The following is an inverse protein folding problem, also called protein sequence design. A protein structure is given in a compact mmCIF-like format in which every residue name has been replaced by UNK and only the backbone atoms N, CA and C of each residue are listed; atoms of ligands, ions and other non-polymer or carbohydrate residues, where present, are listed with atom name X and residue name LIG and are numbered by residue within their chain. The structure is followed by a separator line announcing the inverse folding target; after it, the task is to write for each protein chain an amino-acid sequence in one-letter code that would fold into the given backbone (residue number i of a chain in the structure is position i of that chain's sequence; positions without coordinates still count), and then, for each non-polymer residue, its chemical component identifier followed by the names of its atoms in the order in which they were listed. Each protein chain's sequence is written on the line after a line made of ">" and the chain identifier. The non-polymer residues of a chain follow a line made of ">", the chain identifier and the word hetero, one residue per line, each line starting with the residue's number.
data_IF_551729446400
#
_entry.id   IF_551729446400
#
_cell.length_a   1.000
_cell.length_b   1.000
_cell.length_c   1.000
_cell.angle_alpha   90.00
_cell.angle_beta   90.00
_cell.angle_gamma   90.00
#
_symmetry.space_group_name_H-M   'P 1'
#
loop_
_entity.id
_entity.type
_entity.pdbx_description
1 polymer ?
#
# COMPACT_ATOMS: atom_id res chain seq x y z
N UNK A 1 24.09 -18.32 -46.23
CA UNK A 1 25.69 -18.36 -46.40
C UNK A 1 25.41 -16.85 -47.33
N UNK A 2 26.10 -15.89 -46.79
CA UNK A 2 26.62 -14.87 -47.84
C UNK A 2 27.80 -15.21 -48.88
N UNK A 3 27.22 -15.48 -50.12
CA UNK A 3 28.30 -15.67 -51.20
C UNK A 3 28.89 -14.94 -51.64
N UNK A 4 29.51 -14.14 -51.06
CA UNK A 4 30.41 -12.75 -51.56
C UNK A 4 31.76 -12.59 -50.80
N UNK A 5 32.75 -11.95 -51.68
CA UNK A 5 33.97 -11.95 -51.21
C UNK A 5 34.69 -10.34 -51.58
N UNK A 6 35.28 -9.78 -50.57
CA UNK A 6 35.84 -8.23 -50.96
C UNK A 6 37.27 -8.07 -49.99
N UNK A 7 37.55 -7.42 -51.70
CA UNK A 7 38.88 -6.94 -51.13
C UNK A 7 39.44 -5.81 -51.36
N UNK A 8 40.53 -5.09 -50.92
CA UNK A 8 40.82 -3.98 -51.28
C UNK A 8 42.06 -3.83 -52.45
N UNK A 9 41.70 -3.10 -53.00
CA UNK A 9 42.68 -3.23 -54.52
C UNK A 9 44.12 -2.44 -53.77
N UNK A 10 45.09 -2.58 -54.45
CA UNK A 10 46.71 -1.99 -54.39
C UNK A 10 47.20 -1.59 -54.96
N UNK A 11 46.54 -0.97 -56.41
CA UNK A 11 47.00 -0.99 -57.42
C UNK A 11 48.02 -1.53 -58.78
N UNK A 12 47.99 -2.37 -58.32
CA UNK A 12 48.91 -3.18 -59.00
C UNK A 12 48.55 -4.94 -59.36
N UNK A 13 47.80 -5.64 -58.15
CA UNK A 13 46.92 -7.18 -58.42
C UNK A 13 46.15 -6.85 -59.33
N UNK A 14 46.03 -7.61 -60.30
CA UNK A 14 44.87 -8.41 -61.30
C UNK A 14 44.31 -9.14 -61.01
N UNK A 15 44.44 -10.55 -59.70
CA UNK A 15 43.99 -11.54 -60.08
C UNK A 15 43.24 -11.81 -58.46
N UNK A 16 42.03 -11.85 -58.53
CA UNK A 16 41.25 -12.24 -57.05
C UNK A 16 40.64 -13.02 -56.63
N UNK A 17 40.66 -14.32 -56.04
CA UNK A 17 40.34 -15.19 -55.55
C UNK A 17 38.83 -15.04 -55.03
N UNK A 18 38.20 -15.96 -55.62
CA UNK A 18 36.81 -16.81 -54.57
C UNK A 18 36.65 -17.85 -54.54
N UNK A 19 35.61 -18.43 -53.34
CA UNK A 19 35.75 -19.65 -52.59
C UNK A 19 34.56 -20.38 -53.12
N UNK A 20 33.52 -19.85 -53.54
CA UNK A 20 31.78 -20.17 -53.76
C UNK A 20 32.37 -21.16 -55.44
N UNK A 21 31.29 -22.13 -55.40
CA UNK A 21 31.36 -22.94 -56.55
C UNK A 21 30.28 -22.03 -57.44
N UNK A 22 30.67 -21.99 -59.29
CA UNK A 22 29.74 -20.89 -60.32
C UNK A 22 30.07 -22.48 -61.19
N UNK A 23 28.83 -22.87 -61.84
CA UNK A 23 28.67 -22.99 -62.78
C UNK A 23 28.93 -22.83 -64.17
N UNK A 24 28.79 -21.25 -64.42
CA UNK A 24 29.02 -20.69 -65.48
C UNK A 24 29.87 -19.17 -65.02
N UNK A 25 30.68 -18.83 -66.15
CA UNK A 25 31.84 -17.56 -65.52
C UNK A 25 30.60 -16.40 -65.62
N UNK A 26 29.21 -16.27 -66.37
CA UNK A 26 28.17 -15.60 -66.29
C UNK A 26 27.66 -15.33 -64.47
N UNK A 27 27.76 -16.76 -63.25
CA UNK A 27 27.24 -17.05 -61.97
C UNK A 27 28.48 -15.92 -61.39
N UNK A 28 28.94 -15.26 -61.80
CA UNK A 28 29.58 -14.23 -60.75
C UNK A 28 29.72 -12.86 -61.41
N UNK A 29 29.04 -11.84 -60.16
CA UNK A 29 28.72 -10.47 -60.54
C UNK A 29 30.35 -9.64 -59.94
N UNK A 30 30.82 -9.29 -60.51
CA UNK A 30 32.17 -8.55 -59.80
C UNK A 30 31.50 -6.71 -60.50
N UNK A 31 31.90 -6.35 -58.94
CA UNK A 31 31.90 -4.74 -58.61
C UNK A 31 33.33 -4.08 -58.23
N UNK A 32 33.91 -2.41 -58.82
CA UNK A 32 34.49 -2.03 -58.36
C UNK A 32 33.90 -0.85 -58.16
N UNK A 33 33.99 -0.69 -56.46
CA UNK A 33 33.21 0.60 -55.62
C UNK A 33 31.87 0.27 -55.47
N UNK A 34 31.33 -0.79 -55.42
CA UNK A 34 30.10 -1.25 -55.71
C UNK A 34 29.35 -0.61 -57.32
N UNK A 35 30.19 -0.16 -58.31
CA UNK A 35 29.89 -0.71 -59.65
C UNK A 35 29.88 -2.07 -60.33
N UNK A 36 29.02 -2.79 -60.47
CA UNK A 36 28.85 -3.91 -61.47
C UNK A 36 29.82 -3.96 -62.77
N UNK A 37 30.80 -4.97 -62.73
CA UNK A 37 31.54 -4.42 -64.33
C UNK A 37 31.33 -5.53 -65.13
N UNK A 38 31.10 -5.21 -66.36
CA UNK A 38 30.48 -5.68 -67.38
C UNK A 38 31.50 -6.48 -68.14
N UNK A 39 32.46 -6.21 -68.33
CA UNK A 39 33.87 -6.41 -69.01
C UNK A 39 35.13 -5.73 -68.68
N UNK A 40 36.41 -5.90 -69.24
CA UNK A 40 37.51 -5.65 -68.49
C UNK A 40 38.39 -6.87 -67.33
N UNK A 41 37.79 -8.28 -67.52
CA UNK A 41 37.91 -8.76 -66.80
C UNK A 41 37.81 -10.29 -66.99
N UNK A 42 38.42 -11.65 -66.82
CA UNK A 42 38.30 -13.27 -67.07
C UNK A 42 37.87 -14.11 -65.60
N UNK A 43 36.57 -14.18 -65.74
CA UNK A 43 36.46 -15.11 -64.52
C UNK A 43 37.03 -16.30 -65.07
N UNK A 44 37.76 -17.21 -64.50
CA UNK A 44 38.62 -18.74 -64.16
C UNK A 44 37.79 -19.58 -63.02
N UNK A 45 37.75 -20.97 -63.22
CA UNK A 45 36.90 -22.08 -62.64
C UNK A 45 35.94 -22.35 -62.69
N UNK A 46 34.82 -21.44 -63.58
CA UNK A 46 33.50 -22.19 -64.05
C UNK A 46 33.10 -23.72 -64.00
N UNK A 47 32.22 -23.62 -63.58
CA UNK A 47 31.86 -25.50 -63.71
C UNK A 47 32.53 -26.52 -62.59
N UNK A 48 33.37 -25.76 -61.56
CA UNK A 48 34.05 -26.55 -60.71
C UNK A 48 33.52 -25.85 -59.22
N UNK A 49 33.43 -27.26 -58.23
CA UNK A 49 33.01 -26.93 -56.86
C UNK A 49 33.81 -26.26 -55.71
N UNK A 50 35.03 -26.07 -56.22
CA UNK A 50 36.23 -25.82 -55.03
C UNK A 50 36.72 -24.21 -54.93
N UNK A 51 35.88 -23.52 -56.66
CA UNK A 51 36.14 -22.08 -56.38
C UNK A 51 36.67 -21.27 -57.41
N UNK A 52 37.09 -20.04 -57.53
CA UNK A 52 37.77 -19.53 -58.93
C UNK A 52 38.31 -18.38 -58.57
N UNK A 53 38.49 -17.60 -59.79
CA UNK A 53 39.37 -16.17 -59.42
C UNK A 53 38.91 -15.79 -60.67
N UNK A 54 38.54 -14.20 -60.65
CA UNK A 54 38.32 -12.81 -61.53
C UNK A 54 39.91 -12.23 -61.81
N UNK A 55 40.35 -12.40 -63.09
CA UNK A 55 41.40 -11.98 -63.71
C UNK A 55 41.32 -10.59 -64.47
N UNK A 56 41.36 -9.37 -64.02
CA UNK A 56 41.34 -7.90 -64.49
C UNK A 56 42.27 -7.75 -65.58
N UNK A 57 41.64 -7.17 -66.84
CA UNK A 57 42.57 -6.65 -68.05
C UNK A 57 43.72 -5.47 -67.53
N UNK A 58 43.21 -4.80 -66.67
CA UNK A 58 43.80 -3.94 -66.09
C UNK A 58 43.62 -3.84 -64.49
N UNK A 59 44.69 -3.61 -63.32
CA UNK A 59 44.83 -3.30 -61.82
C UNK A 59 43.83 -2.49 -61.59
N UNK A 60 42.91 -2.59 -60.77
CA UNK A 60 41.69 -1.57 -60.18
C UNK A 60 42.81 -1.07 -59.12
N UNK A 61 42.46 0.32 -59.58
CA UNK A 61 43.08 1.58 -58.66
C UNK A 61 43.12 1.27 -57.19
N UNK A 62 44.23 2.18 -56.71
CA UNK A 62 44.67 2.00 -55.11
C UNK A 62 43.69 2.56 -54.67
N UNK A 63 43.47 1.66 -53.73
CA UNK A 63 41.98 1.81 -52.43
C UNK A 63 40.75 1.51 -53.28
N UNK A 64 40.99 0.86 -54.12
CA UNK A 64 39.24 0.39 -54.80
C UNK A 64 38.74 -0.83 -53.97
N UNK A 65 37.67 -0.81 -54.27
CA UNK A 65 36.74 -2.16 -53.19
C UNK A 65 36.40 -3.35 -54.19
N UNK A 66 37.12 -4.22 -54.52
CA UNK A 66 36.65 -4.56 -55.84
C UNK A 66 35.65 -6.14 -54.83
N UNK A 67 34.46 -6.41 -55.01
CA UNK A 67 33.80 -7.70 -54.18
C UNK A 67 33.50 -8.24 -55.68
N UNK A 68 33.12 -9.87 -55.21
CA UNK A 68 32.96 -11.03 -56.31
C UNK A 68 31.63 -11.48 -55.26
N UNK A 69 30.23 -11.24 -56.29
CA UNK A 69 29.43 -12.25 -55.81
C UNK A 69 29.11 -13.35 -56.63
N UNK A 70 28.09 -14.28 -56.00
CA UNK A 70 27.73 -15.28 -56.91
C UNK A 70 26.07 -14.98 -57.14
N UNK A 71 25.69 -14.96 -58.26
CA UNK A 71 24.37 -14.64 -59.11
C UNK A 71 23.58 -15.88 -58.70
N UNK A 72 22.69 -14.89 -57.70
CA UNK A 72 21.69 -16.50 -57.33
C UNK A 72 21.01 -17.04 -58.19
N UNK A 73 21.04 -18.41 -59.04
CA UNK A 73 20.37 -18.88 -59.83
C UNK A 73 18.83 -19.00 -59.28
N UNK A 74 16.94 -19.10 -59.79
CA UNK A 74 16.14 -19.88 -59.53
C UNK A 74 16.12 -21.00 -60.70
N UNK A 75 16.87 -22.28 -59.89
CA UNK A 75 16.64 -23.35 -60.84
C UNK A 75 15.48 -24.26 -60.58
N UNK A 76 14.73 -24.31 -61.73
CA UNK A 76 13.48 -24.92 -62.15
C UNK A 76 13.64 -26.25 -62.34
N UNK A 77 13.37 -27.29 -61.59
CA UNK A 77 13.87 -28.75 -62.36
C UNK A 77 13.32 -28.91 -63.34
N UNK A 78 13.41 -30.22 -64.10
CA UNK A 78 13.18 -30.97 -65.35
C UNK A 78 11.45 -31.72 -65.11
N UNK A 79 10.97 -31.49 -63.93
CA UNK A 79 10.06 -32.61 -63.53
C UNK A 79 8.61 -31.60 -63.66
N UNK A 80 8.85 -30.02 -63.85
CA UNK A 80 7.35 -29.11 -64.12
C UNK A 80 7.72 -29.39 -65.52
N UNK A 81 6.70 -29.98 -65.91
CA UNK A 81 6.18 -30.12 -67.44
C UNK A 81 5.06 -29.73 -68.09
N UNK A 82 4.30 -29.09 -66.90
CA UNK A 82 2.82 -28.29 -67.13
C UNK A 82 3.39 -26.86 -67.36
N UNK A 83 2.61 -26.61 -68.79
CA UNK A 83 3.01 -25.14 -69.21
C UNK A 83 2.48 -24.32 -68.02
N UNK A 84 2.95 -23.37 -67.07
CA UNK A 84 2.66 -21.76 -66.62
C UNK A 84 2.88 -21.80 -65.45
N UNK A 85 3.88 -22.54 -64.37
CA UNK A 85 3.92 -22.54 -62.74
C UNK A 85 4.28 -21.75 -62.12
N UNK A 86 5.51 -20.85 -63.04
CA UNK A 86 6.04 -19.32 -62.49
C UNK A 86 4.96 -18.43 -62.55
N UNK A 87 4.55 -18.15 -63.32
CA UNK A 87 3.36 -16.72 -63.62
C UNK A 87 2.33 -17.29 -62.32
N UNK A 88 1.50 -18.37 -62.08
CA UNK A 88 0.29 -18.50 -61.49
C UNK A 88 0.62 -18.04 -60.02
N UNK A 89 1.95 -18.31 -59.26
CA UNK A 89 2.90 -18.21 -58.40
C UNK A 89 3.42 -16.72 -57.79
N UNK A 90 3.23 -15.67 -58.61
CA UNK A 90 4.15 -14.20 -58.58
C UNK A 90 2.82 -13.23 -58.99
N UNK A 91 1.99 -12.83 -57.88
CA UNK A 91 0.98 -12.27 -58.35
C UNK A 91 1.53 -10.42 -58.44
N UNK A 92 1.05 -9.99 -59.57
CA UNK A 92 1.85 -8.95 -59.89
C UNK A 92 0.69 -8.11 -59.33
N UNK A 93 1.17 -7.03 -58.31
CA UNK A 93 0.81 -5.53 -58.03
C UNK A 93 0.69 -4.87 -58.89
N UNK A 94 -0.47 -3.51 -58.83
CA UNK A 94 -0.98 -3.16 -59.73
C UNK A 94 0.21 -2.19 -60.08
N UNK A 95 0.12 -2.03 -61.81
CA UNK A 95 1.38 -1.24 -62.15
C UNK A 95 2.65 -2.05 -62.81
N UNK A 96 2.59 -3.59 -62.44
CA UNK A 96 3.59 -3.77 -63.15
C UNK A 96 2.85 -5.44 -64.17
N UNK A 97 3.61 -5.31 -65.11
CA UNK A 97 3.18 -6.52 -66.52
C UNK A 97 4.09 -7.11 -66.49
N UNK A 98 3.74 -8.27 -66.32
CA UNK A 98 4.30 -9.50 -66.95
C UNK A 98 4.83 -9.57 -68.59
N UNK A 99 5.45 -9.87 -68.99
CA UNK A 99 5.32 -10.36 -70.61
C UNK A 99 6.94 -11.88 -70.79
N UNK A 100 6.28 -12.95 -71.04
CA UNK A 100 6.57 -13.89 -70.84
C UNK A 100 7.25 -14.12 -72.68
N UNK A 101 8.51 -13.62 -73.00
CA UNK A 101 9.71 -13.93 -73.87
C UNK A 101 10.83 -15.01 -73.24
N UNK A 102 10.46 -15.78 -74.05
CA UNK A 102 11.44 -17.23 -73.97
C UNK A 102 12.74 -16.63 -75.12
N UNK A 103 13.75 -16.86 -74.83
CA UNK A 103 15.08 -16.63 -75.80
C UNK A 103 14.75 -18.40 -76.46
N UNK A 104 15.98 -18.16 -77.48
CA UNK A 104 15.96 -19.50 -78.44
C UNK A 104 16.73 -20.72 -77.60
N UNK A 105 16.74 -20.50 -76.80
CA UNK A 105 17.66 -21.82 -75.81
C UNK A 105 16.79 -21.89 -74.52
N UNK A 106 15.65 -21.26 -74.49
CA UNK A 106 14.51 -22.00 -73.36
C UNK A 106 14.27 -20.86 -72.30
N UNK A 107 14.62 -19.87 -72.13
CA UNK A 107 15.13 -19.15 -70.86
C UNK A 107 13.97 -18.20 -70.92
N UNK A 108 13.09 -17.95 -69.82
CA UNK A 108 12.19 -16.89 -69.29
C UNK A 108 12.74 -15.74 -68.62
N UNK A 109 12.80 -14.71 -69.37
CA UNK A 109 13.22 -13.00 -68.55
C UNK A 109 12.19 -12.51 -68.04
N UNK A 110 12.47 -12.22 -67.24
CA UNK A 110 11.16 -11.58 -66.06
C UNK A 110 11.33 -10.09 -66.67
N UNK A 111 11.00 -9.23 -67.23
CA UNK A 111 10.77 -7.32 -67.39
C UNK A 111 9.67 -7.35 -66.89
N UNK A 112 10.20 -6.00 -65.41
CA UNK A 112 9.46 -5.52 -64.26
C UNK A 112 9.65 -4.30 -65.57
N UNK A 113 8.56 -3.79 -66.31
CA UNK A 113 8.58 -2.28 -66.26
C UNK A 113 7.22 -2.07 -65.46
N UNK A 114 7.85 0.01 -64.98
CA UNK A 114 6.94 0.60 -64.21
C UNK A 114 6.18 1.10 -65.14
N UNK A 115 4.99 0.32 -65.28
CA UNK A 115 3.58 1.26 -65.78
C UNK A 115 3.36 2.80 -65.83
N UNK A 116 3.80 3.44 -66.51
CA UNK A 116 3.53 5.00 -66.06
C UNK A 116 2.20 6.06 -66.30
N UNK A 117 1.54 5.28 -65.74
CA UNK A 117 0.25 5.95 -65.35
C UNK A 117 -0.38 6.30 -63.99
N UNK A 118 0.35 7.03 -63.86
CA UNK A 118 -0.26 8.23 -62.77
C UNK A 118 -1.41 8.11 -62.05
N UNK A 119 -1.92 7.81 -61.03
CA UNK A 119 -3.67 7.29 -61.03
C UNK A 119 -4.38 9.23 -60.66
N UNK A 120 -3.18 10.09 -60.46
CA UNK A 120 -3.55 11.56 -60.64
C UNK A 120 -4.26 11.76 -61.61
N UNK A 121 -3.82 11.69 -62.87
CA UNK A 121 -4.14 11.70 -64.08
C UNK A 121 -5.97 10.98 -65.09
N UNK A 122 -5.95 10.09 -64.23
CA UNK A 122 -7.39 9.57 -64.68
C UNK A 122 -8.32 9.69 -63.91
N UNK A 123 -8.15 10.46 -62.36
CA UNK A 123 -8.97 11.07 -61.46
C UNK A 123 -8.93 12.10 -62.45
N UNK A 124 -8.04 12.99 -62.53
CA UNK A 124 -8.67 14.43 -63.51
C UNK A 124 -9.48 14.32 -65.11
N UNK A 125 -9.06 13.04 -65.49
CA UNK A 125 -9.94 13.19 -67.06
C UNK A 125 -11.48 13.07 -66.49
N UNK A 126 -11.59 11.84 -65.74
CA UNK A 126 -13.07 11.48 -64.96
C UNK A 126 -13.88 12.74 -64.47
N UNK A 127 -13.20 13.49 -64.28
CA UNK A 127 -14.10 15.02 -63.99
C UNK A 127 -14.41 15.84 -65.20
N UNK A 128 -13.85 15.84 -65.76
CA UNK A 128 -14.03 16.49 -67.07
C UNK A 128 -15.17 16.29 -67.97
N UNK A 129 -15.46 14.81 -68.04
CA UNK A 129 -16.58 14.46 -68.82
C UNK A 129 -18.33 14.71 -68.63
N UNK A 130 -18.58 15.13 -67.26
CA UNK A 130 -19.54 14.81 -66.78
C UNK A 130 -20.46 16.35 -67.96
N UNK A 131 -21.26 15.78 -68.97
CA UNK A 131 -21.94 16.22 -69.56
C UNK A 131 -23.01 17.57 -68.84
N UNK A 132 -23.57 17.18 -67.60
CA UNK A 132 -24.46 17.44 -66.58
C UNK A 132 -23.82 17.61 -65.79
N UNK A 133 -23.37 18.92 -65.01
CA UNK A 133 -22.42 19.25 -64.04
C UNK A 133 -23.67 19.88 -62.78
N UNK A 134 -24.71 20.17 -63.69
CA UNK A 134 -25.99 20.44 -62.70
C UNK A 134 -26.66 19.00 -61.79
N UNK A 135 -26.96 18.04 -62.94
CA UNK A 135 -27.62 17.00 -62.52
C UNK A 135 -26.91 16.05 -61.36
N UNK A 136 -25.17 16.39 -61.85
CA UNK A 136 -24.08 15.66 -60.90
C UNK A 136 -24.14 15.91 -59.47
N UNK A 137 -24.06 17.73 -59.52
CA UNK A 137 -24.07 18.57 -58.13
C UNK A 137 -25.47 18.44 -57.42
N UNK A 138 -26.94 18.01 -58.12
CA UNK A 138 -28.17 17.54 -57.46
C UNK A 138 -28.10 16.14 -56.79
N UNK A 139 -27.52 15.10 -57.70
CA UNK A 139 -27.12 14.01 -57.02
C UNK A 139 -26.22 13.32 -56.00
N UNK A 140 -25.48 14.32 -55.56
CA UNK A 140 -24.37 14.46 -54.47
C UNK A 140 -24.62 15.72 -52.84
N UNK A 141 -25.71 16.12 -53.34
CA UNK A 141 -26.32 16.73 -52.59
C UNK A 141 -25.11 18.54 -52.30
N UNK A 142 -24.10 18.42 -53.70
CA UNK A 142 -23.17 19.33 -53.46
C UNK A 142 -23.62 20.77 -54.68
N UNK A 143 -24.21 21.68 -53.55
CA UNK A 143 -24.48 23.11 -54.54
C UNK A 143 -23.54 23.95 -55.03
N UNK A 144 -23.33 24.73 -55.82
CA UNK A 144 -22.67 25.84 -56.15
C UNK A 144 -22.69 27.01 -54.86
N UNK A 145 -21.77 27.89 -54.45
CA UNK A 145 -22.36 29.57 -53.57
C UNK A 145 -23.51 29.87 -53.53
N UNK A 146 -23.22 30.46 -55.27
CA UNK A 146 -24.42 30.98 -55.65
C UNK A 146 -26.04 30.21 -55.29
N UNK A 147 -26.27 29.06 -55.98
CA UNK A 147 -27.03 28.05 -55.59
C UNK A 147 -27.68 28.16 -54.02
N UNK A 148 -26.42 27.75 -53.17
CA UNK A 148 -26.94 28.50 -51.51
C UNK A 148 -27.68 29.43 -51.20
N UNK A 149 -27.17 30.42 -52.04
CA UNK A 149 -27.03 32.12 -51.65
C UNK A 149 -28.14 32.09 -52.24
N UNK A 150 -28.93 31.81 -53.29
CA UNK A 150 -30.09 31.68 -54.07
C UNK A 150 -31.02 31.38 -52.83
N UNK A 151 -30.70 30.16 -52.43
CA UNK A 151 -31.95 29.05 -51.78
C UNK A 151 -31.68 30.16 -50.82
N UNK A 152 -30.84 30.34 -50.18
CA UNK A 152 -31.13 31.78 -48.37
C UNK A 152 -31.73 32.77 -48.55
N UNK A 153 -32.17 33.32 -49.66
CA UNK A 153 -33.01 34.42 -50.13
C UNK A 153 -33.54 34.06 -50.45
N UNK A 154 -34.18 33.00 -50.48
CA UNK A 154 -36.02 32.73 -51.04
C UNK A 154 -36.89 32.13 -50.36
N UNK A 155 -35.70 31.14 -49.16
CA UNK A 155 -36.37 31.01 -47.58
C UNK A 155 -37.17 31.38 -47.07
N UNK A 156 -38.04 31.43 -46.57
CA UNK A 156 -38.86 31.89 -45.83
C UNK A 156 -38.34 31.55 -44.50
N UNK A 157 -37.55 30.98 -43.74
CA UNK A 157 -36.69 30.37 -42.58
C UNK A 157 -35.89 32.04 -42.53
N UNK A 158 -36.36 32.52 -41.55
CA UNK A 158 -35.65 33.55 -40.47
C UNK A 158 -34.28 33.24 -40.14
N UNK A 159 -34.17 32.13 -39.72
CA UNK A 159 -32.48 31.43 -39.23
C UNK A 159 -31.72 31.16 -40.03
N UNK A 160 -31.93 31.00 -41.09
CA UNK A 160 -30.71 30.50 -42.18
C UNK A 160 -30.27 32.44 -42.83
N UNK A 161 -31.42 33.02 -42.64
CA UNK A 161 -31.22 34.60 -42.96
C UNK A 161 -30.29 35.11 -42.05
N UNK A 162 -30.28 35.28 -41.18
CA UNK A 162 -29.65 35.41 -39.96
C UNK A 162 -28.00 35.30 -39.72
N UNK A 163 -27.82 34.28 -40.70
CA UNK A 163 -26.67 33.22 -40.56
C UNK A 163 -26.08 34.26 -41.63
N UNK A 164 -26.73 34.31 -42.73
CA UNK A 164 -26.00 35.12 -43.88
C UNK A 164 -25.39 36.82 -43.05
N UNK A 165 -26.44 37.44 -42.28
CA UNK A 165 -26.74 38.65 -41.94
C UNK A 165 -25.45 38.99 -40.96
N UNK A 166 -24.57 38.42 -40.69
CA UNK A 166 -24.06 38.39 -39.47
C UNK A 166 -21.97 38.35 -40.59
N UNK A 167 -22.28 37.69 -41.78
CA UNK A 167 -20.97 37.82 -42.25
C UNK A 167 -20.75 39.45 -43.24
N UNK A 168 -22.25 40.37 -43.28
CA UNK A 168 -22.39 41.59 -43.85
C UNK A 168 -22.60 42.34 -43.28
N UNK A 169 -21.68 42.99 -42.24
CA UNK A 169 -22.25 43.85 -41.00
C UNK A 169 -21.07 45.09 -40.79
N UNK A 170 -21.21 45.91 -41.77
CA UNK A 170 -19.99 47.09 -42.82
C UNK A 170 -19.37 47.93 -41.80
N UNK A 171 -20.12 47.83 -40.92
CA UNK A 171 -19.60 48.81 -39.62
C UNK A 171 -19.76 47.80 -38.12
N UNK A 172 -18.26 46.82 -38.17
CA UNK A 172 -18.21 45.82 -37.08
C UNK A 172 -18.00 46.49 -35.50
N UNK A 173 -17.41 48.13 -35.81
CA UNK A 173 -17.40 48.77 -34.43
C UNK A 173 -18.90 49.20 -33.92
N UNK A 174 -19.58 49.35 -34.84
CA UNK A 174 -20.95 49.63 -34.20
C UNK A 174 -21.52 48.82 -33.67
N UNK A 175 -21.56 47.55 -34.48
CA UNK A 175 -22.53 46.29 -34.05
C UNK A 175 -21.79 45.92 -32.76
N UNK A 176 -20.50 46.05 -33.00
CA UNK A 176 -20.03 45.73 -31.41
C UNK A 176 -20.14 46.47 -30.24
N UNK A 177 -20.04 47.28 -30.49
CA UNK A 177 -21.15 48.47 -29.13
C UNK A 177 -22.23 48.22 -28.91
N UNK A 178 -22.99 48.23 -30.02
CA UNK A 178 -24.18 48.08 -29.96
C UNK A 178 -24.86 46.60 -28.60
N UNK A 179 -23.89 45.90 -29.14
CA UNK A 179 -23.89 44.74 -28.26
C UNK A 179 -22.72 44.19 -26.63
N UNK A 180 -22.64 45.67 -26.44
CA UNK A 180 -21.44 45.67 -25.00
C UNK A 180 -20.52 44.38 -25.23
N UNK A 181 -19.79 43.90 -26.93
CA UNK A 181 -18.47 43.25 -27.40
C UNK A 181 -17.78 43.89 -27.41
N UNK A 182 -16.65 44.34 -27.04
CA UNK A 182 -15.51 44.70 -27.00
C UNK A 182 -14.56 43.72 -27.99
N UNK A 183 -13.64 44.04 -28.77
CA UNK A 183 -12.79 43.67 -29.56
C UNK A 183 -11.28 43.46 -28.47
N UNK A 184 -10.74 42.26 -27.97
CA UNK A 184 -9.44 42.44 -27.21
C UNK A 184 -8.73 43.25 -27.73
N UNK A 185 -8.34 44.00 -28.97
CA UNK A 185 -7.61 45.13 -28.93
C UNK A 185 -7.73 46.45 -27.81
N UNK A 186 -9.78 46.83 -27.94
CA UNK A 186 -10.04 47.85 -27.31
C UNK A 186 -10.46 47.55 -25.80
N UNK A 187 -10.28 46.21 -25.46
CA UNK A 187 -10.41 45.85 -23.71
C UNK A 187 -8.84 46.33 -23.26
N UNK A 188 -8.10 46.47 -24.28
CA UNK A 188 -6.55 46.32 -24.18
C UNK A 188 -6.17 47.99 -23.59
N UNK A 189 -7.12 48.71 -24.53
CA UNK A 189 -6.72 50.26 -24.18
C UNK A 189 -7.41 50.84 -23.49
N UNK A 190 -8.73 50.51 -23.50
CA UNK A 190 -9.34 50.60 -21.95
C UNK A 190 -9.30 50.23 -20.46
N UNK A 191 -8.05 48.71 -20.44
CA UNK A 191 -7.59 48.43 -19.26
C UNK A 191 -6.26 49.28 -19.25
N UNK A 192 -5.62 49.58 -20.01
CA UNK A 192 -4.40 50.44 -19.78
C UNK A 192 -4.69 51.96 -19.46
N UNK A 193 -5.82 52.83 -19.99
CA UNK A 193 -6.02 53.75 -19.54
C UNK A 193 -6.99 54.04 -17.79
N UNK A 194 -7.44 52.85 -18.05
CA UNK A 194 -8.38 53.21 -16.60
C UNK A 194 -7.84 53.08 -15.39
N UNK A 195 -8.38 53.94 -14.38
CA UNK A 195 -7.97 54.48 -12.87
C UNK A 195 -8.49 52.79 -12.08
N UNK A 196 -9.65 52.20 -12.85
CA UNK A 196 -10.58 51.24 -12.22
C UNK A 196 -9.56 50.09 -11.76
N UNK A 197 -8.95 49.91 -10.06
CA UNK A 197 -7.96 48.91 -9.80
C UNK A 197 -8.20 47.17 -10.31
N UNK A 198 -9.92 46.81 -10.57
CA UNK A 198 -10.52 45.75 -10.73
C UNK A 198 -9.89 45.62 -12.48
N UNK A 199 -10.65 46.15 -12.94
CA UNK A 199 -9.99 45.78 -14.66
C UNK A 199 -8.44 45.80 -15.11
N UNK A 200 -7.53 46.49 -14.14
CA UNK A 200 -6.18 46.19 -14.59
C UNK A 200 -5.48 44.54 -13.85
N UNK A 201 -6.61 44.33 -12.68
CA UNK A 201 -5.96 43.12 -11.61
C UNK A 201 -6.66 41.69 -12.62
N UNK A 202 -7.74 42.33 -13.68
CA UNK A 202 -7.77 40.86 -14.16
C UNK A 202 -7.26 41.58 -15.51
N UNK A 203 -6.49 41.88 -15.98
CA UNK A 203 -5.23 41.67 -17.47
C UNK A 203 -3.98 40.82 -16.55
N UNK A 204 -3.84 41.60 -15.71
CA UNK A 204 -2.33 40.98 -14.95
C UNK A 204 -2.48 39.65 -14.97
N UNK A 205 -3.67 38.34 -14.78
CA UNK A 205 -3.45 37.48 -14.56
C UNK A 205 -3.80 36.60 -15.76
N UNK A 206 -3.57 37.23 -17.28
CA UNK A 206 -3.36 36.82 -18.28
C UNK A 206 -1.62 37.23 -18.71
N UNK A 207 -1.24 38.12 -18.44
CA UNK A 207 0.31 38.85 -18.86
C UNK A 207 1.29 38.07 -17.68
N UNK A 208 0.92 36.54 -17.23
CA UNK A 208 1.97 35.99 -16.42
C UNK A 208 2.87 34.94 -16.91
N UNK A 209 3.94 35.57 -17.94
CA UNK A 209 4.57 35.41 -18.35
C UNK A 209 5.65 33.97 -17.72
N UNK A 210 5.55 34.03 -16.35
CA UNK A 210 6.46 32.84 -16.17
C UNK A 210 4.98 32.63 -14.75
N UNK A 211 4.33 31.63 -14.90
CA UNK A 211 3.64 30.98 -14.30
C UNK A 211 3.89 30.12 -13.35
N UNK A 212 4.91 30.31 -13.27
CA UNK A 212 5.51 28.88 -12.27
C UNK A 212 6.44 30.37 -10.69
N UNK A 213 6.61 31.70 -11.64
CA UNK A 213 6.96 32.38 -10.57
C UNK A 213 5.61 32.96 -10.17
N UNK A 214 4.42 33.17 -10.18
CA UNK A 214 3.44 34.18 -9.86
C UNK A 214 2.55 32.43 -9.17
N UNK A 215 2.89 31.21 -9.51
CA UNK A 215 2.21 30.25 -8.61
C UNK A 215 3.18 30.02 -7.14
N UNK A 216 4.53 30.35 -7.79
CA UNK A 216 5.76 30.76 -6.32
C UNK A 216 4.96 31.48 -5.30
N UNK A 217 4.58 33.24 -5.68
CA UNK A 217 4.82 34.30 -5.43
C UNK A 217 3.23 34.03 -4.55
N UNK A 218 2.22 33.12 -5.16
CA UNK A 218 0.58 33.25 -4.50
C UNK A 218 0.82 31.93 -3.40
N UNK A 219 1.71 31.32 -3.32
CA UNK A 219 2.09 30.04 -2.38
C UNK A 219 1.01 29.01 -2.88
N UNK A 220 0.27 29.06 -4.05
CA UNK A 220 -0.63 28.06 -4.79
C UNK A 220 0.55 26.98 -5.36
N UNK A 221 0.53 26.01 -5.31
CA UNK A 221 1.50 24.68 -6.12
C UNK A 221 0.35 23.61 -6.32
N UNK A 222 0.43 23.11 -7.78
CA UNK A 222 -0.31 21.96 -8.11
C UNK A 222 0.12 20.68 -6.84
N UNK A 223 -0.17 19.47 -7.42
CA UNK A 223 0.07 18.32 -6.11
C UNK A 223 1.45 17.72 -6.75
N UNK A 224 1.67 17.95 -7.52
CA UNK A 224 3.22 16.85 -7.93
C UNK A 224 4.39 18.22 -7.31
N UNK A 225 3.78 19.48 -8.21
CA UNK A 225 5.00 20.59 -7.78
C UNK A 225 5.45 21.13 -6.14
N UNK A 226 4.05 20.59 -5.11
CA UNK A 226 4.06 20.16 -3.67
C UNK A 226 5.14 18.91 -3.21
N UNK A 227 5.19 17.96 -4.06
CA UNK A 227 5.64 16.84 -3.85
C UNK A 227 7.96 16.75 -4.57
N UNK A 228 7.65 17.82 -5.49
CA UNK A 228 8.72 17.65 -5.70
C UNK A 228 9.76 19.02 -4.92
N UNK A 229 8.82 20.15 -4.24
CA UNK A 229 9.41 21.25 -3.62
C UNK A 229 9.85 20.39 -2.36
N UNK A 230 8.73 20.03 -1.89
CA UNK A 230 8.85 19.22 -0.09
C UNK A 230 10.32 17.97 -0.16
N UNK A 231 10.97 17.70 -1.09
CA UNK A 231 12.27 16.74 -1.86
C UNK A 231 13.20 18.02 -1.67
N UNK A 232 13.24 19.28 -2.44
CA UNK A 232 14.18 19.89 -2.75
C UNK A 232 14.73 21.31 -1.56
N UNK A 233 13.67 21.20 -0.54
CA UNK A 233 13.91 22.61 -0.19
C UNK A 233 13.96 22.17 1.63
N UNK A 234 14.85 22.43 1.89
CA UNK A 234 15.65 22.05 3.60
C UNK A 234 15.40 23.97 4.03
N UNK A 235 14.23 24.49 3.07
CA UNK A 235 13.60 25.73 3.88
C UNK A 235 11.58 25.28 4.32
N UNK A 236 11.77 24.18 4.26
CA UNK A 236 10.03 23.66 4.57
C UNK A 236 10.45 22.55 5.39
N UNK A 237 11.95 22.89 6.82
CA UNK A 237 11.89 21.67 7.78
C UNK A 237 11.02 22.19 8.98
N UNK A 238 10.09 20.72 8.82
CA UNK A 238 8.97 21.17 10.04
C UNK A 238 7.88 21.67 10.52
N UNK A 239 6.86 21.00 9.08
CA UNK A 239 5.72 21.16 9.42
C UNK A 239 5.26 19.88 9.77
N UNK A 240 5.87 19.05 10.72
CA UNK A 240 5.80 18.36 11.80
C UNK A 240 6.03 19.31 12.98
N UNK A 241 5.17 19.52 13.83
CA UNK A 241 4.76 20.91 14.85
C UNK A 241 6.42 20.70 15.65
N UNK A 242 7.19 21.53 15.42
CA UNK A 242 8.74 21.39 16.40
C UNK A 242 7.92 22.03 17.63
N UNK A 243 8.51 21.21 18.59
CA UNK A 243 8.10 21.56 20.22
C UNK A 243 7.85 22.88 20.33
N UNK A 244 8.65 23.77 19.55
CA UNK A 244 8.80 25.27 19.85
C UNK A 244 7.85 26.16 19.02
N UNK A 245 7.06 25.48 18.23
CA UNK A 245 6.00 26.53 17.91
C UNK A 245 4.42 26.19 18.22
N UNK A 246 4.38 24.90 18.80
CA UNK A 246 3.16 24.05 19.01
C UNK A 246 2.45 25.45 20.06
N UNK A 247 3.11 26.56 21.15
CA UNK A 247 2.14 26.87 21.92
C UNK A 247 1.91 28.11 21.40
N UNK A 248 2.34 28.74 20.26
CA UNK A 248 1.76 29.76 19.51
C UNK A 248 0.31 30.07 18.25
N UNK A 249 0.82 28.43 18.11
CA UNK A 249 -0.49 27.68 17.19
C UNK A 249 -1.95 27.12 18.03
N UNK A 250 -1.53 27.08 19.09
CA UNK A 250 -2.78 26.78 20.11
C UNK A 250 -3.16 28.06 20.53
N UNK A 251 -2.20 28.92 20.86
CA UNK A 251 -2.88 30.20 21.59
C UNK A 251 -4.02 30.74 20.50
N UNK A 252 -3.28 30.82 19.28
CA UNK A 252 -3.92 31.45 18.00
C UNK A 252 -5.54 30.94 17.75
N UNK A 253 -5.40 29.49 17.70
CA UNK A 253 -6.79 28.28 17.49
C UNK A 253 -7.78 28.67 18.63
N UNK A 254 -7.07 29.34 19.82
CA UNK A 254 -7.89 29.46 21.01
C UNK A 254 -8.08 28.38 22.12
N UNK A 255 -7.14 27.36 21.54
CA UNK A 255 -6.95 26.17 22.54
C UNK A 255 -5.95 26.35 23.41
N UNK A 256 -6.20 26.34 24.68
CA UNK A 256 -5.58 26.67 25.87
C UNK A 256 -4.70 25.45 26.11
N UNK A 257 -3.90 25.75 26.69
CA UNK A 257 -2.81 24.76 27.03
C UNK A 257 -3.12 23.76 27.09
N UNK A 258 -4.48 22.93 27.22
CA UNK A 258 -5.14 21.71 27.39
C UNK A 258 -5.25 20.68 25.65
N UNK A 259 -4.74 21.32 24.88
CA UNK A 259 -4.60 20.30 23.96
C UNK A 259 -3.17 19.68 23.06
N UNK A 260 -3.07 18.57 24.33
CA UNK A 260 -2.27 17.62 24.26
C UNK A 260 -2.75 16.20 23.03
N UNK A 261 -2.42 16.23 21.84
CA UNK A 261 -2.76 15.27 21.32
C UNK A 261 -4.52 14.95 21.02
N UNK A 262 -5.25 15.63 20.37
CA UNK A 262 -6.55 15.07 19.91
C UNK A 262 -6.61 14.02 19.14
N UNK A 263 -6.77 12.79 19.16
CA UNK A 263 -6.86 11.49 18.40
C UNK A 263 -8.29 11.76 18.89
N UNK A 264 -9.37 12.02 17.64
CA UNK A 264 -10.96 12.26 17.59
C UNK A 264 -11.53 11.05 18.03
N UNK A 265 -12.50 11.25 18.75
CA UNK A 265 -13.53 10.67 19.41
C UNK A 265 -14.43 10.21 18.62
N UNK A 266 -14.16 10.14 17.78
CA UNK A 266 -15.54 10.23 16.03
C UNK A 266 -14.87 9.25 14.81
N UNK A 267 -15.61 8.12 15.11
CA UNK A 267 -15.37 7.35 13.80
C UNK A 267 -14.02 6.89 12.86
N UNK A 268 -13.16 6.65 13.51
CA UNK A 268 -12.26 5.48 12.86
C UNK A 268 -11.12 5.06 13.15
N UNK A 269 -11.18 3.25 13.41
CA UNK A 269 -10.18 2.48 14.19
C UNK A 269 -8.60 3.36 13.90
N UNK A 270 -8.20 3.99 14.67
CA UNK A 270 -6.73 4.14 14.45
C UNK A 270 -6.28 4.07 15.83
N UNK A 271 -5.59 2.66 16.32
CA UNK A 271 -4.86 2.44 17.74
C UNK A 271 -3.75 3.53 17.57
N UNK A 272 -3.56 4.85 18.41
CA UNK A 272 -2.71 5.42 18.98
C UNK A 272 -1.85 4.73 19.87
N UNK A 273 -0.14 4.51 19.56
CA UNK A 273 0.69 3.97 20.29
C UNK A 273 1.54 5.23 21.49
N UNK A 274 2.01 4.80 22.45
CA UNK A 274 2.66 5.59 22.80
C UNK A 274 4.31 5.80 22.29
N UNK A 275 5.11 6.74 22.86
CA UNK A 275 6.85 6.90 22.30
C UNK A 275 6.95 5.33 22.17
N UNK A 276 6.82 4.71 22.99
CA UNK A 276 7.36 3.24 23.18
C UNK A 276 6.72 2.38 22.19
N UNK A 277 5.64 2.98 21.15
CA UNK A 277 5.02 1.89 20.28
C UNK A 277 4.23 1.15 21.54
N UNK A 278 3.08 1.36 22.49
CA UNK A 278 2.28 0.88 23.26
C UNK A 278 1.04 1.43 23.24
N UNK A 279 0.08 0.86 23.40
CA UNK A 279 -1.02 1.66 23.33
C UNK A 279 -0.97 2.57 24.21
N UNK A 280 -1.53 3.74 24.68
CA UNK A 280 -1.54 4.92 25.88
C UNK A 280 -2.60 4.27 26.66
N UNK A 281 -1.45 4.19 28.10
CA UNK A 281 -2.48 4.01 29.25
C UNK A 281 -3.56 4.46 29.53
N UNK A 282 -4.41 5.88 29.10
CA UNK A 282 -4.72 6.50 29.47
C UNK A 282 -6.42 5.92 28.29
N UNK A 283 -5.97 5.98 27.11
CA UNK A 283 -6.47 5.17 25.62
C UNK A 283 -6.75 3.84 26.25
N UNK A 284 -6.61 2.74 26.74
CA UNK A 284 -6.58 1.45 27.84
C UNK A 284 -8.58 1.72 28.46
N UNK A 285 -9.21 1.33 28.13
CA UNK A 285 -10.77 1.23 29.19
C UNK A 285 -9.62 1.27 30.55
N UNK A 286 -10.05 2.17 31.65
CA UNK A 286 -9.82 1.50 32.64
C UNK A 286 -10.70 0.06 33.29
N UNK A 287 -9.87 -0.77 33.34
CA UNK A 287 -10.25 -2.18 32.73
C UNK A 287 -11.79 -2.49 33.11
N UNK A 288 -12.87 -2.54 32.24
CA UNK A 288 -13.80 -3.47 32.36
C UNK A 288 -13.28 -4.61 32.31
N UNK A 289 -13.44 -5.57 32.72
CA UNK A 289 -12.61 -6.81 34.02
C UNK A 289 -11.48 -7.46 33.51
N UNK A 290 -11.00 -7.20 33.00
CA UNK A 290 -9.24 -7.39 32.08
C UNK A 290 -8.49 -7.12 33.13
N UNK A 291 -8.66 -7.86 34.37
CA UNK A 291 -7.40 -7.59 35.64
C UNK A 291 -6.87 -6.27 36.85
N UNK A 292 -7.93 -5.49 36.11
CA UNK A 292 -7.83 -4.36 37.49
C UNK A 292 -9.12 -4.65 38.71
N UNK A 293 -8.30 -5.11 39.74
CA UNK A 293 -8.67 -5.54 41.48
C UNK A 293 -9.43 -3.99 41.64
N UNK A 294 -10.65 -4.15 41.67
CA UNK A 294 -11.37 -2.98 42.52
C UNK A 294 -10.47 -2.63 43.92
N UNK A 295 -10.19 -1.11 43.74
CA UNK A 295 -10.09 -0.54 45.52
C UNK A 295 -10.69 -1.53 46.61
N UNK A 296 -9.73 -1.67 48.03
CA UNK A 296 -10.36 -2.70 48.76
C UNK A 296 -10.51 -4.11 48.26
N UNK A 297 -10.01 -4.30 47.51
CA UNK A 297 -10.13 -5.91 46.81
C UNK A 297 -8.42 -6.59 47.79
N UNK A 298 -8.73 -8.02 47.82
CA UNK A 298 -7.50 -8.61 48.68
C UNK A 298 -6.70 -9.47 48.06
N UNK A 299 -6.04 -9.65 47.81
CA UNK A 299 -5.50 -10.98 47.57
C UNK A 299 -4.37 -11.13 48.17
N UNK A 300 -3.74 -12.86 47.90
CA UNK A 300 -2.60 -13.24 48.15
C UNK A 300 -1.66 -13.36 47.68
N UNK A 301 -0.36 -12.99 48.13
CA UNK A 301 0.76 -12.25 47.81
C UNK A 301 1.90 -12.98 48.18
N UNK A 302 2.52 -13.61 47.07
CA UNK A 302 4.26 -14.34 47.07
C UNK A 302 5.34 -13.65 47.91
N UNK A 303 5.17 -12.17 47.54
CA UNK A 303 6.41 -11.34 47.72
C UNK A 303 6.17 -11.12 48.90
N UNK A 304 7.55 -10.15 49.08
CA UNK A 304 7.82 -9.72 50.59
C UNK A 304 7.24 -8.41 50.65
N UNK A 305 6.87 -7.50 50.00
CA UNK A 305 6.86 -6.37 49.70
C UNK A 305 5.81 -6.08 48.85
N UNK A 306 4.78 -4.74 48.83
CA UNK A 306 3.64 -4.23 48.20
C UNK A 306 4.23 -3.92 46.80
N UNK A 307 3.92 -4.17 45.68
CA UNK A 307 4.20 -3.15 44.28
C UNK A 307 3.12 -2.16 44.70
N UNK A 308 3.32 -1.05 43.32
CA UNK A 308 2.74 0.02 43.18
C UNK A 308 1.03 -0.32 43.07
N UNK A 309 0.71 0.87 43.98
CA UNK A 309 -1.00 0.48 43.99
C UNK A 309 -1.19 -0.45 45.04
N UNK A 310 -0.68 -1.25 45.37
CA UNK A 310 -0.88 -2.15 46.66
C UNK A 310 -0.21 -1.80 48.15
N UNK A 311 -0.86 -1.96 49.01
CA UNK A 311 -0.61 -1.98 50.61
C UNK A 311 -0.24 -3.38 51.09
N UNK A 312 0.50 -3.62 51.41
CA UNK A 312 0.48 -4.75 52.75
C UNK A 312 -0.55 -4.92 54.21
N UNK A 313 -1.63 -6.06 54.16
CA UNK A 313 -2.66 -6.49 55.06
C UNK A 313 -1.72 -6.02 56.77
N UNK A 314 -1.05 -5.31 56.69
CA UNK A 314 -0.17 -5.26 58.51
C UNK A 314 -0.29 -4.30 59.46
N UNK A 315 -2.27 -4.28 59.48
CA UNK A 315 -2.49 -3.34 59.97
C UNK A 315 -2.01 -2.13 60.51
N UNK A 316 -1.30 -1.18 59.55
CA UNK A 316 -0.79 0.08 59.57
C UNK A 316 -2.11 1.05 59.46
N UNK A 317 -1.91 1.91 60.02
CA UNK A 317 -2.48 3.29 59.73
C UNK A 317 -1.75 4.14 58.54
N UNK A 318 -3.05 4.52 57.72
CA UNK A 318 -2.42 5.15 56.25
C UNK A 318 -3.06 6.34 55.74
N UNK A 319 -2.68 6.78 55.35
CA UNK A 319 -3.27 8.68 55.30
C UNK A 319 -4.75 8.37 54.44
N UNK A 320 -5.55 9.32 54.77
CA UNK A 320 -7.06 9.34 54.57
C UNK A 320 -7.03 9.93 53.03
N UNK A 321 -6.20 11.12 52.92
CA UNK A 321 -5.96 11.88 51.69
C UNK A 321 -5.49 11.13 50.56
N UNK A 322 -3.97 10.58 51.09
CA UNK A 322 -3.02 9.92 50.06
C UNK A 322 -3.85 8.63 49.64
N UNK A 323 -4.90 8.16 50.54
CA UNK A 323 -5.61 6.93 49.62
C UNK A 323 -7.32 6.75 50.10
N UNK A 324 -7.59 8.16 49.53
CA UNK A 324 -9.14 8.65 49.51
C UNK A 324 -10.09 7.55 49.30
N UNK A 325 -9.77 6.87 47.91
CA UNK A 325 -10.56 5.42 47.39
C UNK A 325 -10.66 4.50 48.38
N UNK A 326 -9.29 4.18 48.73
CA UNK A 326 -9.24 2.66 49.64
C UNK A 326 -10.02 3.37 51.07
N UNK A 327 -9.88 4.24 51.14
CA UNK A 327 -11.06 4.62 52.80
C UNK A 327 -12.26 4.84 52.43
N UNK A 328 -12.69 5.36 51.88
CA UNK A 328 -14.11 5.12 50.81
C UNK A 328 -15.14 4.09 51.23
N UNK A 329 -13.95 2.69 50.77
CA UNK A 329 -14.75 1.29 50.99
C UNK A 329 -14.03 0.71 51.76
N UNK A 330 -12.84 0.78 52.49
CA UNK A 330 -12.88 0.24 54.02
C UNK A 330 -13.18 1.21 55.47
N UNK A 331 -13.02 2.51 54.98
CA UNK A 331 -13.69 3.07 56.48
C UNK A 331 -12.86 2.51 57.71
N UNK A 332 -13.24 2.22 58.90
CA UNK A 332 -12.37 2.36 60.19
C UNK A 332 -12.48 1.23 60.46
N UNK A 333 -13.56 0.12 59.41
CA UNK A 333 -13.87 -1.23 60.25
C UNK A 333 -12.24 -1.86 60.90
N UNK A 334 -11.35 -1.81 60.49
CA UNK A 334 -10.36 -2.13 60.85
C UNK A 334 -9.40 -1.73 61.88
N UNK A 335 -9.87 -0.21 62.31
CA UNK A 335 -9.23 0.69 63.20
C UNK A 335 -9.51 1.95 62.67
N UNK A 336 -10.06 2.83 63.77
CA UNK A 336 -9.86 4.41 63.49
C UNK A 336 -8.73 5.17 63.22
N UNK A 337 -7.63 4.27 63.27
CA UNK A 337 -6.51 5.32 62.96
C UNK A 337 -5.97 6.26 64.35
N UNK A 338 -5.86 7.76 63.85
CA UNK A 338 -5.70 9.00 64.46
C UNK A 338 -6.78 9.54 65.38
N UNK A 339 -8.27 8.95 64.50
CA UNK A 339 -9.44 9.40 64.88
C UNK A 339 -9.71 10.49 63.72
N UNK A 340 -9.23 10.76 62.93
CA UNK A 340 -9.09 12.61 62.11
C UNK A 340 -8.25 12.13 60.21
N UNK A 341 -7.06 11.61 60.59
CA UNK A 341 -6.45 11.83 59.57
C UNK A 341 -6.06 10.46 58.54
N UNK A 342 -6.11 9.63 59.59
CA UNK A 342 -5.76 8.19 59.17
C UNK A 342 -6.52 7.15 59.32
N UNK A 343 -6.55 5.69 58.93
CA UNK A 343 -7.41 4.46 59.25
C UNK A 343 -6.53 3.37 59.28
N UNK A 344 -6.59 1.82 59.61
CA UNK A 344 -5.74 0.74 59.64
C UNK A 344 -6.32 0.23 59.11
N UNK A 345 -5.38 -0.50 57.96
CA UNK A 345 -5.43 -1.57 57.68
C UNK A 345 -5.86 -3.05 57.96
N UNK A 346 -6.56 -4.00 56.91
CA UNK A 346 -6.82 -4.78 58.07
C UNK A 346 -5.25 -5.56 58.17
N UNK A 347 -5.29 -6.25 59.43
CA UNK A 347 -3.92 -6.90 60.15
C UNK A 347 -4.08 -8.56 59.79
N UNK A 348 -3.51 -9.57 59.02
CA UNK A 348 -4.12 -10.69 58.72
C UNK A 348 -2.57 -11.27 58.94
N UNK A 349 -1.36 -11.03 59.72
CA UNK A 349 -0.70 -11.67 60.06
C UNK A 349 -1.07 -12.79 61.00
N UNK A 350 -0.77 -14.05 60.57
CA UNK A 350 -0.84 -15.08 61.47
C UNK A 350 -2.28 -15.70 61.61
N UNK A 351 -3.28 -14.25 60.33
CA UNK A 351 -4.66 -15.16 60.70
C UNK A 351 -5.08 -15.52 59.10
N UNK A 352 -6.46 -17.25 58.85
CA UNK A 352 -6.87 -16.75 58.26
C UNK A 352 -8.06 -16.14 57.97
N UNK A 353 -8.13 -15.86 56.54
CA UNK A 353 -9.50 -15.26 56.28
C UNK A 353 -10.87 -15.53 55.90
N UNK A 354 -11.83 -15.15 56.57
CA UNK A 354 -13.44 -16.08 56.72
C UNK A 354 -13.85 -15.04 56.09
N UNK A 355 -15.43 -15.83 55.29
CA UNK A 355 -16.29 -14.81 55.01
C UNK A 355 -17.44 -14.02 56.18
N UNK A 356 -17.15 -12.74 55.95
CA UNK A 356 -17.98 -11.90 56.39
C UNK A 356 -19.73 -12.57 56.44
N UNK A 357 -20.72 -12.49 57.41
CA UNK A 357 -22.08 -12.74 57.72
C UNK A 357 -22.35 -13.85 58.31
N UNK A 358 -23.46 -14.30 57.80
CA UNK A 358 -24.22 -15.57 59.11
C UNK A 358 -25.02 -16.49 57.74
N UNK A 359 -23.53 -17.81 57.89
CA UNK A 359 -24.18 -18.73 56.68
C UNK A 359 -25.42 -19.57 57.50
N UNK A 360 -26.06 -20.47 56.79
CA UNK A 360 -26.78 -21.56 57.24
C UNK A 360 -26.69 -22.19 58.16
N UNK A 361 -26.67 -22.50 59.40
CA UNK A 361 -26.55 -23.28 60.76
C UNK A 361 -25.11 -22.61 60.86
N UNK A 362 -24.01 -21.55 60.52
CA UNK A 362 -23.04 -20.81 61.40
C UNK A 362 -23.17 -19.77 61.91
N UNK A 363 -22.40 -19.67 62.74
CA UNK A 363 -21.99 -18.40 63.70
C UNK A 363 -22.23 -17.21 62.77
N UNK A 364 -22.82 -16.10 62.96
CA UNK A 364 -22.55 -14.93 62.08
C UNK A 364 -21.38 -14.36 62.34
N UNK A 365 -20.20 -13.71 61.58
CA UNK A 365 -19.17 -13.19 61.52
C UNK A 365 -19.06 -11.47 60.94
N UNK A 366 -18.86 -10.69 62.07
CA UNK A 366 -18.93 -9.08 61.24
C UNK A 366 -17.66 -8.85 60.85
N UNK A 367 -17.74 -8.26 59.75
CA UNK A 367 -16.37 -7.36 58.97
C UNK A 367 -15.73 -6.76 59.97
N UNK A 368 -14.08 -7.48 59.75
CA UNK A 368 -13.45 -7.17 61.31
C UNK A 368 -13.16 -7.88 62.55
N UNK A 369 -14.03 -8.81 62.78
CA UNK A 369 -14.07 -9.71 63.57
C UNK A 369 -12.91 -10.36 63.60
N UNK A 370 -12.03 -10.52 64.96
CA UNK A 370 -11.05 -11.72 65.06
C UNK A 370 -11.10 -12.65 66.49
N UNK A 371 -11.46 -13.68 65.35
CA UNK A 371 -12.14 -14.96 66.12
C UNK A 371 -10.56 -15.95 65.40
N UNK A 372 -10.77 -17.14 67.03
CA UNK A 372 -9.78 -17.91 66.69
C UNK A 372 -9.20 -18.17 67.70
N UNK A 373 -7.90 -18.88 68.32
CA UNK A 373 -6.59 -19.14 68.83
C UNK A 373 -5.57 -20.31 68.45
N UNK A 374 -4.53 -19.55 68.38
CA UNK A 374 -3.54 -20.52 67.65
C UNK A 374 -3.35 -21.49 68.68
N UNK A 375 -3.11 -21.58 70.08
CA UNK A 375 -3.14 -22.54 70.82
C UNK A 375 -4.52 -21.92 71.86
N UNK A 376 -4.84 -23.31 72.36
CA UNK A 376 -6.00 -23.65 73.06
C UNK A 376 -6.19 -24.40 74.13
N UNK A 377 -6.26 -24.17 75.31
CA UNK A 377 -6.45 -25.10 76.55
C UNK A 377 -7.61 -25.94 76.47
N UNK A 378 -7.53 -26.99 76.72
CA UNK A 378 -8.91 -27.92 76.81
C UNK A 378 -9.20 -27.85 78.05
N UNK A 379 -10.59 -26.94 78.57
CA UNK A 379 -10.93 -27.51 79.42
C UNK A 379 -12.03 -28.62 79.99
N UNK A 380 -12.57 -28.74 81.32
CA UNK A 380 -13.39 -29.75 81.12
C UNK A 380 -14.84 -29.48 81.18
N UNK A 381 -15.36 -28.52 80.76
CA UNK A 381 -16.21 -27.98 80.32
C UNK A 381 -16.52 -28.86 78.60
N UNK A 382 -15.70 -28.88 77.95
CA UNK A 382 -14.98 -29.24 76.47
C UNK A 382 -15.09 -30.69 76.36
N UNK A 383 -14.87 -31.12 77.49
CA UNK A 383 -14.69 -32.90 77.36
C UNK A 383 -15.93 -33.48 77.37
N UNK A 384 -16.12 -34.75 76.83
CA UNK A 384 -18.09 -35.27 76.79
C UNK A 384 -17.56 -35.62 78.30
N UNK A 385 -18.40 -35.53 78.77
CA UNK A 385 -19.24 -36.62 80.18
C UNK A 385 -19.07 -37.96 80.14
N UNK A 386 -18.06 -38.52 80.47
CA UNK A 386 -17.86 -40.30 80.71
C UNK A 386 -17.51 -40.90 81.82
N UNK A 387 -17.78 -42.15 82.12
CA UNK A 387 -17.49 -42.84 83.74
C UNK A 387 -16.94 -43.99 82.98
N UNK A 388 -16.02 -44.31 83.69
CA UNK A 388 -15.77 -46.08 83.70
C UNK A 388 -15.92 -46.35 85.22
N UNK A 389 -16.65 -47.75 84.83
CA UNK A 389 -17.07 -48.99 86.11
C UNK A 389 -15.35 -49.68 85.75
N UNK A 390 -14.49 -50.43 87.18
CA UNK A 390 -13.92 -50.94 86.97
C UNK A 390 -14.32 -51.67 88.24
N UNK A 391 -14.98 -53.09 87.85
CA UNK A 391 -14.49 -54.20 88.55
C UNK A 391 -13.82 -54.86 89.50
N UNK A 392 -13.61 -54.66 91.17
CA UNK A 392 -12.35 -54.84 91.68
C UNK A 392 -12.55 -55.85 92.57
N UNK A 393 -12.27 -57.47 91.96
CA UNK A 393 -12.60 -58.98 92.61
C UNK A 393 -10.99 -58.62 92.97
N UNK A 394 -11.98 -58.90 94.29
CA UNK A 394 -10.12 -59.25 95.67
C UNK A 394 -10.59 -60.39 96.57
N UNK A 395 -10.06 -61.50 96.18
CA UNK A 395 -10.04 -62.59 96.65
C UNK A 395 -9.83 -62.73 98.54
N UNK A 396 -10.55 -62.86 99.21
CA UNK A 396 -10.71 -63.03 100.50
C UNK A 396 -9.39 -63.91 100.86
N UNK A 397 -8.51 -63.37 101.34
CA UNK A 397 -7.45 -63.84 102.06
C UNK A 397 -7.38 -64.33 103.54
N UNK A 398 -8.29 -65.49 103.70
CA UNK A 398 -8.09 -65.82 105.36
C UNK A 398 -7.32 -67.01 105.09
N UNK A 399 -6.56 -66.87 106.35
CA UNK A 399 -5.73 -67.90 106.49
C UNK A 399 -6.23 -69.01 107.27
N UNK A 400 -6.49 -70.27 106.44
CA UNK A 400 -7.05 -71.27 106.31
C UNK A 400 -7.67 -72.08 105.09
N UNK A 401 -7.34 -71.36 103.95
CA UNK A 401 -7.51 -72.61 102.67
C UNK A 401 -8.58 -71.98 101.18
N UNK A 402 -9.18 -72.51 100.84
CA UNK A 402 -10.26 -71.54 99.26
C UNK A 402 -11.62 -71.56 100.06
N UNK A 403 -12.06 -70.10 100.21
CA UNK A 403 -12.98 -69.64 100.61
C UNK A 403 -14.34 -69.59 99.30
N UNK A 404 -14.94 -70.57 99.61
CA UNK A 404 -16.40 -70.74 98.51
C UNK A 404 -17.30 -70.19 99.13
N UNK A 405 -17.82 -68.77 98.27
CA UNK A 405 -19.06 -68.01 98.36
C UNK A 405 -18.98 -66.51 99.17
N UNK A 406 -17.67 -65.96 98.97
CA UNK A 406 -17.72 -65.00 100.06
C UNK A 406 -18.72 -63.83 99.04
N UNK A 407 -19.18 -62.78 99.31
CA UNK A 407 -20.42 -61.79 99.14
C UNK A 407 -19.30 -60.82 98.46
N UNK A 408 -19.58 -60.44 97.05
CA UNK A 408 -18.14 -59.02 96.94
C UNK A 408 -18.61 -57.95 97.45
N UNK A 409 -17.55 -57.44 98.65
CA UNK A 409 -18.04 -55.76 98.99
C UNK A 409 -17.12 -55.05 97.79
N UNK A 410 -17.94 -54.02 97.44
CA UNK A 410 -18.23 -52.94 96.37
C UNK A 410 -17.36 -52.06 97.11
N UNK A 411 -16.02 -51.78 96.65
CA UNK A 411 -15.39 -50.95 97.13
C UNK A 411 -15.05 -50.08 95.77
N UNK A 412 -15.99 -48.65 96.02
CA UNK A 412 -16.06 -47.98 95.09
C UNK A 412 -14.24 -46.76 95.25
N UNK A 413 -13.58 -46.96 94.22
CA UNK A 413 -12.50 -46.26 94.15
C UNK A 413 -12.78 -45.20 92.26
N UNK A 414 -11.78 -44.42 93.15
CA UNK A 414 -12.06 -43.53 92.00
C UNK A 414 -10.40 -43.04 91.16
N UNK A 415 -10.45 -43.15 89.44
CA UNK A 415 -9.62 -43.02 89.48
C UNK A 415 -8.65 -41.60 89.46
N UNK A 416 -7.57 -40.97 89.35
CA UNK A 416 -7.15 -39.68 89.74
C UNK A 416 -7.40 -39.18 88.27
N UNK A 417 -7.77 -37.91 87.94
CA UNK A 417 -7.99 -36.99 86.96
C UNK A 417 -6.32 -36.64 86.43
N UNK A 418 -6.15 -37.54 84.70
CA UNK A 418 -4.92 -37.33 84.29
C UNK A 418 -5.09 -36.76 83.10
N UNK A 419 -4.22 -35.60 82.69
CA UNK A 419 -4.11 -34.63 81.74
C UNK A 419 -3.65 -33.32 82.38
N UNK A 420 -2.53 -33.03 81.52
CA UNK A 420 -1.16 -31.43 81.77
C UNK A 420 -2.12 -30.07 81.69
N UNK A 421 -3.37 -30.30 81.40
CA UNK A 421 -4.28 -28.85 80.57
C UNK A 421 -2.86 -27.71 80.39
N UNK A 422 -2.09 -28.60 79.67
CA UNK A 422 -1.17 -27.47 78.92
C UNK A 422 -1.87 -27.32 77.58
N UNK A 423 -1.90 -25.86 77.01
CA UNK A 423 -2.54 -25.20 75.99
C UNK A 423 -1.54 -26.37 74.33
N UNK A 424 -2.75 -26.92 73.61
CA UNK A 424 -2.03 -27.37 72.41
C UNK A 424 -2.27 -26.73 70.60
N UNK A 425 -1.31 -26.93 69.75
CA UNK A 425 -1.36 -26.31 69.06
C UNK A 425 -2.75 -26.37 67.80
N UNK A 426 -3.48 -25.36 67.81
CA UNK A 426 -4.71 -25.60 67.33
C UNK A 426 -4.49 -25.00 65.98
N UNK A 427 -3.41 -25.03 65.57
CA UNK A 427 -3.29 -24.17 63.99
C UNK A 427 -3.39 -25.43 62.97
N UNK A 428 -3.97 -25.40 61.91
CA UNK A 428 -4.06 -26.34 60.62
C UNK A 428 -2.97 -26.30 60.54
N UNK A 429 -2.09 -27.33 59.22
CA UNK A 429 -0.85 -27.11 58.46
C UNK A 429 -1.03 -26.10 57.60
N UNK A 430 -0.41 -24.98 57.41
CA UNK A 430 -0.46 -23.69 56.58
C UNK A 430 0.58 -22.87 56.34
N UNK A 431 0.61 -22.31 54.71
CA UNK A 431 2.22 -21.94 54.75
C UNK A 431 1.74 -20.30 54.61
N UNK A 432 2.69 -19.67 55.26
CA UNK A 432 2.83 -18.08 55.22
C UNK A 432 2.83 -17.46 53.88
N UNK A 433 1.78 -16.47 53.27
CA UNK A 433 1.69 -16.11 52.15
C UNK A 433 1.50 -14.28 52.90
N UNK A 434 1.95 -13.35 52.09
CA UNK A 434 1.21 -11.67 52.31
C UNK A 434 -0.04 -11.82 51.40
N UNK A 435 -0.36 -10.69 52.56
CA UNK A 435 -1.73 -10.80 51.72
C UNK A 435 -1.72 -8.72 51.25
N UNK A 436 -2.26 -8.43 50.42
CA UNK A 436 -2.56 -7.12 49.91
C UNK A 436 -3.24 -6.71 49.30
N UNK A 437 -3.57 -5.11 49.41
CA UNK A 437 -4.66 -5.01 49.48
C UNK A 437 -4.37 -3.55 48.22
N UNK A 438 -5.47 -3.18 47.50
CA UNK A 438 -5.15 -2.78 46.37
C UNK A 438 -5.79 -0.98 46.88
N UNK A 439 -4.73 -0.27 46.46
CA UNK A 439 -5.11 1.19 47.23
C UNK A 439 -6.22 2.12 46.11
#
# INVERSE_FOLDING_TARGET
>A
MTLQHTYGANGAATLFPFSFAVDAASDVEVLIDAIEQTSGFVVRGAGGNDGGSVLFDAAPALGAVVTLRHRGRVSVSALDTASGHLADKLVAGGGVSLSLAADADGRQTLTIAASAVDGALQAAQNLADLTDKAAARGNLEVYSTDDVDDAITASSDLALKKGANLGDVVDKVAARGNLDVYSTGEVNAVVTTSSNLALKKGANLGDVVDKAAARGNLEVYSTGEVYTRDQAATAFADKTLSTVDAALVRANLGLGDAALLNVGSSAGNVVVLDGSGLVPAALLPAAGPSGSSPTGSLIQFAGSAAPEGWLLCDGNAVSRSTYAALFAVVGTVYGVGDGATTFALPDLRGRAAIGAGQGTSLTNRTLGDKVGAETHVLSVAEMPSHSHNYESHRPSSGAGGPVLGSSDGVLVQTTNSVGSNAPHNNMPPSLALNFIIKT
#
